data_IF_703246843603
#
_entry.id   IF_703246843603
#
_cell.length_a   1.000
_cell.length_b   1.000
_cell.length_c   1.000
_cell.angle_alpha   90.00
_cell.angle_beta   90.00
_cell.angle_gamma   90.00
#
_symmetry.space_group_name_H-M   'P 1'
#
loop_
_entity.id
_entity.type
_entity.pdbx_description
1 polymer ?
#
# COMPACT_ATOMS: atom_id res chain seq x y z
N UNK A 1 12.75 -31.08 12.79
CA UNK A 1 14.00 -30.78 12.05
C UNK A 1 13.88 -29.73 11.49
N UNK A 2 13.92 -28.42 11.84
CA UNK A 2 13.72 -27.12 10.80
C UNK A 2 14.90 -26.94 10.39
N UNK A 3 14.14 -26.95 8.55
CA UNK A 3 15.74 -27.00 7.68
C UNK A 3 15.75 -25.85 7.68
N UNK A 4 17.36 -25.50 8.29
CA UNK A 4 18.37 -24.28 7.93
C UNK A 4 18.26 -23.45 6.48
N UNK A 5 17.45 -22.56 6.39
CA UNK A 5 17.98 -22.19 5.70
C UNK A 5 18.87 -21.02 5.12
N UNK A 6 19.75 -21.01 5.08
CA UNK A 6 21.18 -20.60 4.43
C UNK A 6 20.76 -20.06 3.31
N UNK A 7 21.23 -18.74 2.32
CA UNK A 7 21.11 -18.99 1.37
C UNK A 7 23.02 -19.41 0.77
N UNK A 8 22.61 -20.52 0.33
CA UNK A 8 23.59 -21.28 -0.32
C UNK A 8 23.93 -20.48 -1.97
N UNK A 9 25.19 -20.67 -1.96
CA UNK A 9 25.93 -19.49 -2.89
C UNK A 9 25.61 -20.56 -4.53
N UNK A 10 25.26 -21.55 -4.18
CA UNK A 10 24.91 -22.07 -5.41
C UNK A 10 23.30 -22.45 -5.90
N UNK A 11 22.56 -21.58 -4.83
CA UNK A 11 21.36 -21.73 -5.27
C UNK A 11 20.78 -19.97 -5.86
N UNK A 12 22.15 -18.93 -6.06
CA UNK A 12 22.46 -17.67 -6.56
C UNK A 12 22.59 -18.11 -8.25
N UNK A 13 21.89 -17.77 -9.00
CA UNK A 13 22.33 -17.51 -10.54
C UNK A 13 23.35 -16.87 -10.64
N UNK A 14 24.62 -17.35 -11.77
CA UNK A 14 25.91 -17.04 -12.09
C UNK A 14 26.02 -15.48 -11.79
N UNK A 15 25.11 -14.41 -12.16
CA UNK A 15 25.10 -13.12 -12.41
C UNK A 15 25.41 -12.52 -10.90
N UNK A 16 24.32 -13.51 -10.26
CA UNK A 16 24.38 -12.60 -8.43
C UNK A 16 25.43 -12.83 -8.19
N UNK A 17 26.42 -14.54 -8.15
CA UNK A 17 27.05 -14.89 -7.63
C UNK A 17 28.75 -13.90 -7.78
N UNK A 18 28.85 -13.13 -8.86
CA UNK A 18 29.90 -12.55 -9.34
C UNK A 18 29.15 -10.89 -8.34
N UNK A 19 28.19 -10.40 -7.92
CA UNK A 19 27.69 -9.42 -7.40
C UNK A 19 27.50 -9.95 -5.46
N UNK A 20 28.51 -10.81 -5.30
CA UNK A 20 28.78 -11.13 -3.53
C UNK A 20 29.87 -10.00 -3.26
N UNK A 21 29.75 -9.36 -2.25
CA UNK A 21 30.73 -8.78 -1.29
C UNK A 21 30.29 -9.28 -0.31
N UNK A 22 32.00 -9.50 0.92
CA UNK A 22 32.06 -9.73 1.87
C UNK A 22 31.38 -8.38 2.77
N UNK A 23 30.51 -8.83 3.78
CA UNK A 23 29.90 -7.86 4.68
C UNK A 23 31.14 -7.24 5.43
N UNK A 24 30.87 -6.32 6.01
CA UNK A 24 32.39 -6.10 7.21
C UNK A 24 31.92 -6.61 8.66
N UNK A 25 32.95 -6.22 9.33
CA UNK A 25 32.66 -6.55 10.87
C UNK A 25 31.57 -6.28 11.54
N UNK A 26 30.71 -7.33 12.62
CA UNK A 26 31.67 -8.70 12.61
C UNK A 26 31.22 -9.43 12.34
N UNK A 27 30.70 -9.57 10.69
CA UNK A 27 30.04 -10.30 9.57
C UNK A 27 30.75 -10.65 8.70
N UNK A 28 32.65 -10.95 8.67
CA UNK A 28 33.62 -10.58 7.46
C UNK A 28 33.08 -12.52 6.64
N UNK A 29 32.59 -13.37 7.69
CA UNK A 29 32.28 -14.64 7.14
C UNK A 29 30.85 -14.69 6.16
N UNK A 30 30.19 -13.70 6.27
CA UNK A 30 29.03 -14.06 5.33
C UNK A 30 29.32 -12.73 3.67
N UNK A 31 28.54 -13.01 3.05
CA UNK A 31 28.30 -12.23 1.94
C UNK A 31 27.06 -11.65 1.30
N UNK A 32 27.06 -10.27 1.58
CA UNK A 32 25.92 -9.55 0.99
C UNK A 32 25.79 -9.00 -0.82
N UNK A 33 24.76 -9.01 -1.20
CA UNK A 33 24.15 -8.54 -2.31
C UNK A 33 24.26 -7.56 -3.30
N UNK A 34 25.41 -7.33 -3.84
CA UNK A 34 25.61 -5.81 -4.40
C UNK A 34 24.22 -6.46 -5.63
N UNK A 35 23.15 -5.32 -5.68
CA UNK A 35 22.23 -5.92 -6.64
C UNK A 35 22.61 -5.17 -8.14
N UNK A 36 22.82 -6.09 -9.68
CA UNK A 36 23.07 -5.03 -10.51
C UNK A 36 21.92 -3.95 -10.61
N UNK A 37 22.58 -3.00 -11.78
CA UNK A 37 20.70 -2.14 -12.15
C UNK A 37 19.79 -2.61 -12.87
N UNK A 38 18.51 -2.03 -12.24
CA UNK A 38 17.48 -2.86 -12.94
C UNK A 38 17.91 -2.59 -14.65
N UNK A 39 17.31 -3.91 -15.26
CA UNK A 39 17.82 -3.71 -17.32
C UNK A 39 16.86 -2.84 -17.63
N UNK A 40 17.92 -1.91 -18.19
CA UNK A 40 16.88 -0.83 -18.95
C UNK A 40 16.58 -1.43 -20.25
N UNK A 41 16.74 -2.81 -20.57
CA UNK A 41 15.53 -3.33 -21.90
C UNK A 41 14.38 -3.67 -21.96
N UNK A 42 13.79 -4.18 -22.51
CA UNK A 42 13.06 -5.10 -22.23
C UNK A 42 12.77 -6.26 -21.62
N UNK A 43 12.01 -6.48 -21.04
CA UNK A 43 11.58 -7.76 -20.51
C UNK A 43 10.67 -8.77 -21.16
N UNK A 44 10.81 -10.18 -21.78
CA UNK A 44 10.55 -10.77 -22.95
C UNK A 44 9.52 -11.63 -21.99
N UNK A 45 7.99 -11.45 -22.04
CA UNK A 45 7.06 -11.56 -21.19
C UNK A 45 6.15 -12.64 -21.43
N UNK A 46 6.77 -13.52 -22.54
CA UNK A 46 6.47 -14.55 -23.52
C UNK A 46 4.89 -15.77 -22.55
N UNK A 47 5.13 -16.14 -21.77
CA UNK A 47 4.04 -16.92 -20.97
C UNK A 47 3.15 -16.37 -20.34
N UNK A 48 3.27 -15.02 -19.83
CA UNK A 48 2.39 -14.39 -19.31
C UNK A 48 2.13 -13.39 -19.74
N UNK A 49 2.42 -13.55 -21.54
CA UNK A 49 1.63 -11.69 -21.98
C UNK A 49 0.37 -11.59 -21.82
N UNK A 50 -0.55 -12.95 -22.80
CA UNK A 50 -1.96 -12.51 -21.65
C UNK A 50 -2.18 -12.05 -20.63
N UNK A 51 -1.90 -12.50 -19.37
CA UNK A 51 -2.10 -12.29 -18.29
C UNK A 51 -1.84 -10.61 -17.94
N UNK A 52 -0.17 -10.15 -18.51
CA UNK A 52 0.09 -9.08 -18.74
C UNK A 52 -1.24 -7.86 -19.46
N UNK A 53 -1.54 -8.25 -20.61
CA UNK A 53 -2.39 -6.84 -21.59
C UNK A 53 -3.85 -7.14 -20.55
N UNK A 54 -4.62 -8.46 -19.85
CA UNK A 54 -5.52 -8.32 -19.19
C UNK A 54 -5.03 -7.31 -17.71
N UNK A 55 -4.14 -7.24 -17.19
CA UNK A 55 -4.08 -6.31 -16.16
C UNK A 55 -3.51 -4.88 -16.71
N UNK A 56 -3.47 -4.56 -17.92
CA UNK A 56 -3.03 -3.50 -18.57
C UNK A 56 -4.47 -3.22 -18.75
N UNK A 57 -5.52 -3.93 -19.29
CA UNK A 57 -6.63 -3.41 -19.38
C UNK A 57 -7.79 -2.76 -17.87
N UNK A 58 -7.31 -3.79 -17.27
CA UNK A 58 -7.82 -3.39 -16.29
C UNK A 58 -6.85 -1.99 -15.61
N UNK A 59 -6.32 -1.64 -15.29
CA UNK A 59 -5.70 -0.13 -15.24
C UNK A 59 -6.24 0.86 -16.15
N UNK A 60 -6.61 0.50 -17.41
CA UNK A 60 -7.17 1.70 -17.92
C UNK A 60 -8.45 1.94 -17.72
N UNK A 61 -9.36 0.94 -17.82
CA UNK A 61 -10.60 1.03 -16.93
C UNK A 61 -10.63 1.89 -15.78
N UNK A 62 -9.98 1.77 -14.81
CA UNK A 62 -10.00 2.49 -13.47
C UNK A 62 -9.75 3.81 -13.91
N UNK A 63 -8.87 4.06 -14.80
CA UNK A 63 -8.23 4.99 -15.35
C UNK A 63 -9.42 5.83 -15.53
N UNK A 64 -9.97 5.40 -16.80
CA UNK A 64 -11.46 5.83 -17.11
C UNK A 64 -12.55 6.22 -16.01
N UNK A 65 -12.62 5.23 -14.89
CA UNK A 65 -13.45 5.63 -14.02
C UNK A 65 -13.36 7.24 -13.35
N UNK A 66 -11.81 6.97 -13.07
CA UNK A 66 -11.07 8.05 -11.99
C UNK A 66 -11.27 9.37 -13.04
N UNK A 67 -11.58 9.56 -14.64
CA UNK A 67 -11.86 11.25 -15.22
C UNK A 67 -13.26 10.87 -15.22
N UNK A 68 -14.38 9.74 -15.27
CA UNK A 68 -15.63 10.19 -15.03
C UNK A 68 -16.18 10.58 -13.73
N UNK A 69 -15.35 10.30 -12.53
CA UNK A 69 -15.35 10.78 -11.46
C UNK A 69 -15.18 12.28 -10.79
N UNK A 70 -16.19 13.35 -10.20
CA UNK A 70 -16.54 14.46 -10.18
C UNK A 70 -15.05 14.76 -8.94
N UNK A 71 -15.43 13.35 -7.98
CA UNK A 71 -13.92 13.47 -7.32
C UNK A 71 -13.67 12.21 -7.15
N UNK A 72 -12.53 11.85 -7.58
CA UNK A 72 -11.49 10.62 -7.93
C UNK A 72 -10.82 10.41 -6.68
N UNK A 73 -11.21 11.68 -5.25
CA UNK A 73 -10.08 11.60 -4.23
C UNK A 73 -11.33 10.73 -3.60
N UNK A 74 -12.92 10.68 -3.30
CA UNK A 74 -13.49 10.46 -1.96
C UNK A 74 -13.21 8.55 -1.94
N UNK A 75 -13.60 7.92 -2.78
CA UNK A 75 -13.07 6.71 -2.84
C UNK A 75 -11.61 6.47 -2.03
N UNK A 76 -10.90 6.94 -2.60
CA UNK A 76 -9.79 7.02 -1.83
C UNK A 76 -9.11 6.79 -0.19
N UNK A 77 -10.31 7.79 0.30
CA UNK A 77 -9.52 7.84 2.24
C UNK A 77 -9.90 6.28 2.40
N UNK A 78 -10.95 5.55 2.08
CA UNK A 78 -11.24 4.61 2.76
C UNK A 78 -10.27 3.55 2.42
N UNK A 79 -10.01 3.15 1.01
CA UNK A 79 -8.73 2.42 0.39
C UNK A 79 -7.37 2.48 0.93
N UNK A 80 -7.27 3.88 1.21
CA UNK A 80 -5.99 4.62 1.62
C UNK A 80 -5.52 3.85 3.26
N UNK A 81 -6.48 3.71 3.78
CA UNK A 81 -6.68 3.55 5.55
C UNK A 81 -6.78 1.76 5.15
N UNK A 82 -7.13 0.95 4.64
CA UNK A 82 -7.11 0.05 4.53
C UNK A 82 -5.32 -0.55 3.47
N UNK A 83 -5.28 -0.03 2.67
CA UNK A 83 -3.47 0.11 2.46
C UNK A 83 -3.11 -0.10 3.52
N UNK A 84 -2.62 1.10 4.77
CA UNK A 84 -2.11 1.29 5.36
C UNK A 84 -2.29 0.32 6.86
N UNK A 85 -3.44 -0.49 6.65
CA UNK A 85 -3.94 -1.38 7.87
C UNK A 85 -2.67 -2.88 7.11
N UNK A 86 -3.33 -3.10 5.84
CA UNK A 86 -2.72 -4.62 4.70
C UNK A 86 -1.10 -4.50 5.17
N UNK A 87 -0.59 -3.22 4.55
CA UNK A 87 0.74 -2.81 4.97
C UNK A 87 1.41 -3.23 5.70
N UNK A 88 0.94 -2.35 6.95
CA UNK A 88 1.94 -2.62 8.33
C UNK A 88 1.72 -3.93 8.85
N UNK A 89 0.33 -5.25 8.70
CA UNK A 89 0.07 -6.16 8.55
C UNK A 89 1.16 -7.00 8.62
N UNK A 90 1.73 -6.70 7.29
CA UNK A 90 3.46 -7.47 6.58
C UNK A 90 4.34 -7.46 7.64
N UNK A 91 4.03 -6.29 8.21
CA UNK A 91 5.57 -5.78 8.99
C UNK A 91 4.90 -6.23 10.51
N UNK A 92 3.95 -6.74 10.86
CA UNK A 92 3.64 -7.41 12.15
C UNK A 92 3.45 -6.08 12.99
N UNK A 93 2.76 -4.92 12.64
CA UNK A 93 2.24 -4.10 13.25
C UNK A 93 0.36 -4.20 13.08
N UNK A 94 0.20 -4.30 13.78
CA UNK A 94 -1.21 -4.76 13.90
C UNK A 94 -2.86 -3.51 14.57
N UNK A 95 -3.76 -3.05 13.50
CA UNK A 95 -4.89 -2.44 13.65
C UNK A 95 -5.48 -2.63 12.91
N UNK A 96 -6.76 -2.41 13.35
CA UNK A 96 -8.15 -2.59 12.11
C UNK A 96 -8.54 -1.33 11.44
N UNK A 97 -9.15 -1.58 10.36
CA UNK A 97 -9.59 -0.17 9.79
C UNK A 97 -10.76 0.56 10.46
N UNK A 98 -11.12 -0.20 11.19
CA UNK A 98 -12.14 0.84 12.35
C UNK A 98 -11.34 1.49 13.17
N UNK A 99 -10.56 0.66 14.25
CA UNK A 99 -9.53 1.83 15.04
C UNK A 99 -8.74 2.58 14.10
N UNK A 100 -8.52 2.65 13.02
CA UNK A 100 -7.82 3.44 12.28
C UNK A 100 -7.74 4.60 11.54
N UNK A 101 -9.81 4.28 11.27
CA UNK A 101 -10.63 5.65 11.07
C UNK A 101 -11.51 6.12 12.23
N UNK A 102 -11.21 5.46 13.57
CA UNK A 102 -11.50 6.02 14.94
C UNK A 102 -10.66 7.19 15.13
N UNK A 103 -9.16 6.88 14.93
CA UNK A 103 -8.32 7.62 15.29
C UNK A 103 -8.10 8.72 14.61
N UNK A 104 -8.21 8.68 13.64
CA UNK A 104 -8.42 9.88 12.45
C UNK A 104 -9.49 11.11 12.86
N UNK A 105 -10.48 10.53 13.51
CA UNK A 105 -11.50 11.62 14.48
C UNK A 105 -11.40 11.75 14.93
N UNK A 106 -11.05 10.84 16.15
CA UNK A 106 -9.91 11.47 17.58
C UNK A 106 -8.62 10.95 17.89
N UNK A 107 -7.78 11.46 17.98
CA UNK A 107 -6.24 11.32 17.84
C UNK A 107 -6.22 10.72 19.64
N UNK A 108 -6.67 10.78 20.87
CA UNK A 108 -6.74 10.79 21.71
C UNK A 108 -6.88 9.22 22.19
N UNK A 109 -7.57 8.65 21.20
CA UNK A 109 -7.97 6.67 21.27
C UNK A 109 -6.40 6.23 20.92
N UNK A 110 -5.95 6.70 20.35
CA UNK A 110 -4.62 6.07 19.70
C UNK A 110 -3.50 5.12 20.40
N UNK A 111 -4.02 3.75 19.87
CA UNK A 111 -2.65 2.54 20.37
C UNK A 111 -1.65 3.23 19.31
N UNK A 112 -0.21 2.50 20.27
CA UNK A 112 1.04 2.82 19.08
C UNK A 112 1.14 2.71 17.77
N UNK A 113 0.75 1.15 17.70
CA UNK A 113 -0.11 0.10 16.73
C UNK A 113 -0.89 1.26 15.68
N UNK A 114 -1.70 1.63 16.23
CA UNK A 114 -2.60 2.68 15.53
C UNK A 114 -2.22 3.72 14.79
N UNK A 115 -0.78 4.40 15.93
CA UNK A 115 -0.21 5.59 15.17
C UNK A 115 0.81 5.39 13.97
N UNK A 116 1.06 4.02 13.83
CA UNK A 116 2.14 3.81 12.98
C UNK A 116 1.14 3.77 11.53
N UNK A 117 0.13 2.76 11.64
CA UNK A 117 -0.33 2.50 10.68
C UNK A 117 -0.72 3.64 10.04
N UNK A 118 -1.30 4.76 10.91
CA UNK A 118 -1.85 6.24 10.59
C UNK A 118 -0.68 6.79 10.11
N UNK A 119 0.69 6.70 10.24
CA UNK A 119 1.54 7.32 9.64
C UNK A 119 1.90 6.90 8.05
N UNK A 120 1.47 5.83 8.23
CA UNK A 120 1.59 5.32 6.53
C UNK A 120 0.11 6.17 5.68
N UNK A 121 -0.69 5.75 5.79
CA UNK A 121 -1.89 6.69 5.48
C UNK A 121 -1.79 7.83 5.11
N UNK A 122 -1.18 8.85 6.56
CA UNK A 122 -0.63 9.94 6.21
C UNK A 122 0.30 10.08 5.48
N UNK A 123 1.41 9.36 4.78
CA UNK A 123 2.42 9.72 4.01
C UNK A 123 1.85 9.23 2.46
N UNK A 124 0.98 8.33 2.55
CA UNK A 124 0.24 7.96 1.17
C UNK A 124 -0.36 9.54 0.97
N UNK A 125 -1.41 10.12 1.37
CA UNK A 125 -1.87 11.32 1.49
C UNK A 125 -1.05 12.81 1.31
N UNK A 126 -0.21 12.64 1.56
CA UNK A 126 1.32 13.43 0.78
C UNK A 126 1.75 13.73 -0.21
N UNK A 127 2.24 11.89 -0.21
CA UNK A 127 3.18 11.83 -1.43
C UNK A 127 2.67 11.35 -3.00
N UNK A 128 1.56 10.80 -2.70
CA UNK A 128 0.57 10.82 -3.77
C UNK A 128 0.14 11.63 -5.16
N UNK A 129 -0.12 13.09 -4.14
CA UNK A 129 -0.26 14.27 -5.07
C UNK A 129 1.20 14.91 -5.36
N UNK A 130 1.66 14.48 -5.27
CA UNK A 130 3.43 15.31 -5.19
C UNK A 130 3.93 14.40 -6.49
N UNK A 131 3.90 13.03 -5.99
CA UNK A 131 3.49 12.02 -7.47
C UNK A 131 2.91 12.63 -8.53
N UNK A 132 1.72 12.81 -8.52
CA UNK A 132 0.84 13.12 -9.60
C UNK A 132 1.10 14.41 -10.48
N UNK A 133 1.85 15.22 -9.55
CA UNK A 133 2.16 16.42 -9.43
C UNK A 133 3.73 16.88 -10.65
N UNK A 134 4.60 16.11 -9.70
CA UNK A 134 6.02 16.22 -10.29
C UNK A 134 5.76 14.87 -11.33
N UNK A 135 5.28 14.13 -11.74
CA UNK A 135 5.40 13.09 -12.59
C UNK A 135 6.75 12.01 -11.77
N UNK A 136 7.48 11.67 -12.50
CA UNK A 136 8.56 10.55 -13.29
C UNK A 136 9.97 11.49 -11.95
N UNK A 137 10.21 12.68 -11.84
CA UNK A 137 10.87 13.55 -11.30
C UNK A 137 10.70 13.37 -10.09
N UNK A 138 9.86 12.89 -8.95
CA UNK A 138 9.65 12.41 -7.77
C UNK A 138 10.57 11.93 -6.59
N UNK A 139 11.03 10.65 -8.12
CA UNK A 139 12.27 9.87 -7.59
C UNK A 139 13.19 10.14 -7.22
N UNK A 140 13.73 10.97 -6.52
CA UNK A 140 14.53 11.43 -5.59
C UNK A 140 15.00 10.53 -4.46
N UNK A 141 16.35 10.73 -3.60
CA UNK A 141 17.06 10.38 -2.26
C UNK A 141 16.06 10.92 -1.40
N UNK A 142 16.05 12.17 -1.77
CA UNK A 142 15.64 13.36 -0.31
C UNK A 142 13.63 13.18 -0.60
N UNK A 143 13.19 12.37 -1.50
CA UNK A 143 12.12 12.08 -1.56
C UNK A 143 11.63 10.78 -1.01
N UNK A 144 12.65 9.48 -1.15
CA UNK A 144 12.40 8.62 -0.67
C UNK A 144 12.92 8.37 1.26
N UNK A 145 13.96 9.37 1.44
CA UNK A 145 14.19 9.61 2.92
C UNK A 145 13.12 10.50 3.63
N UNK A 146 12.02 11.55 3.09
CA UNK A 146 11.00 11.83 3.26
C UNK A 146 9.95 10.82 3.55
N UNK A 147 9.72 9.95 2.48
CA UNK A 147 8.81 8.56 2.91
C UNK A 147 8.77 8.08 4.18
N UNK A 148 10.21 7.59 4.00
CA UNK A 148 10.64 6.84 5.09
C UNK A 148 10.66 7.84 6.77
N UNK A 149 11.08 8.53 6.65
CA UNK A 149 10.86 9.71 7.98
C UNK A 149 9.41 9.60 7.97
N UNK A 150 8.12 9.71 6.95
CA UNK A 150 6.70 9.89 7.47
C UNK A 150 6.37 8.70 8.57
N UNK A 151 6.53 7.33 7.37
CA UNK A 151 6.38 6.23 7.89
C UNK A 151 6.86 5.61 9.20
N UNK A 152 7.72 6.48 9.71
CA UNK A 152 8.72 5.47 11.07
C UNK A 152 8.16 6.47 11.89
N UNK A 153 7.56 7.52 12.05
CA UNK A 153 7.51 8.75 12.22
C UNK A 153 6.90 8.52 14.22
N UNK A 154 6.22 7.65 14.00
CA UNK A 154 5.97 7.50 15.53
C UNK A 154 6.20 5.63 16.31
N UNK A 155 7.47 5.45 15.61
CA UNK A 155 7.89 3.83 15.32
C UNK A 155 8.97 3.97 16.54
N UNK A 156 8.34 4.28 17.88
CA UNK A 156 8.95 4.21 19.20
C UNK A 156 10.24 3.06 18.97
N UNK A 157 10.02 1.93 18.36
CA UNK A 157 10.82 0.67 18.85
C UNK A 157 12.04 0.50 17.72
N UNK A 158 11.97 1.95 16.57
CA UNK A 158 12.97 2.44 15.94
C UNK A 158 14.16 2.29 16.30
N UNK A 159 15.52 1.85 16.03
CA UNK A 159 16.71 1.86 16.32
C UNK A 159 17.21 2.85 15.53
N UNK A 160 17.36 4.08 15.19
CA UNK A 160 17.85 4.44 14.34
C UNK A 160 17.39 5.98 14.00
N UNK A 161 17.48 6.67 13.00
CA UNK A 161 17.24 8.08 12.42
C UNK A 161 16.14 7.93 11.65
N UNK A 162 14.83 8.01 11.71
CA UNK A 162 13.68 8.24 10.69
C UNK A 162 14.16 8.62 9.53
N UNK A 163 13.97 8.69 8.26
CA UNK A 163 14.32 9.03 7.17
C UNK A 163 16.21 8.83 6.72
N UNK A 164 16.98 8.29 7.82
CA UNK A 164 18.24 8.43 7.30
C UNK A 164 18.20 6.58 6.95
N UNK A 165 19.34 6.41 5.76
CA UNK A 165 20.41 5.50 5.10
C UNK A 165 21.00 4.45 6.49
N UNK A 166 20.52 2.97 6.35
CA UNK A 166 21.28 2.26 7.40
C UNK A 166 22.71 2.52 7.08
N UNK A 167 23.78 2.13 8.19
CA UNK A 167 25.09 2.24 8.44
C UNK A 167 25.43 0.60 9.17
N UNK A 168 24.81 -0.10 9.08
CA UNK A 168 24.68 -1.42 9.65
C UNK A 168 24.48 -2.47 8.56
N UNK A 169 24.81 -3.85 9.08
CA UNK A 169 24.34 -4.83 8.19
C UNK A 169 23.38 -4.94 8.55
N UNK A 170 22.53 -5.75 7.85
CA UNK A 170 20.76 -5.84 7.74
C UNK A 170 20.71 -7.27 6.72
N UNK A 171 19.72 -8.23 7.29
CA UNK A 171 19.40 -9.24 6.42
C UNK A 171 17.78 -9.38 6.68
N UNK A 172 17.52 -10.25 5.48
CA UNK A 172 16.15 -10.49 5.53
C UNK A 172 15.81 -11.99 5.85
N UNK A 173 14.71 -12.59 6.14
CA UNK A 173 14.28 -13.70 6.83
C UNK A 173 15.02 -14.43 7.73
N UNK A 174 14.42 -15.57 8.25
CA UNK A 174 15.22 -16.46 9.15
C UNK A 174 15.55 -16.10 10.57
N UNK A 175 16.00 -15.89 11.61
CA UNK A 175 16.64 -15.46 13.06
C UNK A 175 17.01 -13.61 12.58
N UNK A 176 16.22 -13.14 13.79
CA UNK A 176 16.49 -11.98 13.72
C UNK A 176 17.83 -11.57 14.29
N UNK A 177 18.13 -12.63 14.92
CA UNK A 177 19.39 -12.20 15.70
C UNK A 177 20.74 -13.02 15.45
N UNK A 178 20.82 -14.32 14.30
CA UNK A 178 21.88 -14.96 13.47
C UNK A 178 21.29 -14.52 12.07
N UNK A 179 22.24 -14.08 11.19
CA UNK A 179 22.20 -13.91 9.88
C UNK A 179 22.86 -15.02 9.12
N UNK A 180 23.24 -16.29 9.46
CA UNK A 180 23.24 -17.27 8.99
C UNK A 180 22.26 -18.14 8.70
N UNK A 181 21.13 -17.59 9.32
CA UNK A 181 19.64 -18.08 8.70
C UNK A 181 18.84 -17.07 7.82
N UNK A 182 19.62 -16.09 7.57
CA UNK A 182 19.20 -15.36 6.42
C UNK A 182 18.67 -15.58 5.00
N UNK A 183 18.09 -15.51 4.44
CA UNK A 183 17.29 -15.96 3.20
C UNK A 183 17.69 -14.97 2.03
N UNK A 184 18.12 -14.05 2.47
CA UNK A 184 19.05 -13.08 1.68
C UNK A 184 19.51 -12.00 2.60
N UNK A 185 20.78 -11.66 1.65
CA UNK A 185 21.85 -10.37 2.51
C UNK A 185 21.99 -9.05 1.52
N UNK A 186 21.31 -8.28 1.94
CA UNK A 186 21.28 -6.95 1.28
C UNK A 186 22.94 -6.28 0.91
N UNK A 187 22.87 -5.28 0.64
CA UNK A 187 24.48 -5.33 0.27
C UNK A 187 25.04 -4.80 1.43
N UNK A 188 26.26 -4.32 1.39
CA UNK A 188 26.69 -4.12 2.79
C UNK A 188 26.40 -2.32 3.08
N UNK A 189 26.78 -1.54 3.76
CA UNK A 189 26.19 -0.53 3.96
C UNK A 189 26.82 0.66 3.16
N UNK A 190 28.34 0.53 2.85
CA UNK A 190 28.67 1.19 1.72
C UNK A 190 28.66 1.62 0.38
N UNK A 191 27.58 0.66 -0.09
CA UNK A 191 26.90 0.39 -1.11
C UNK A 191 25.81 0.60 -1.35
N UNK A 192 24.76 0.91 -0.19
CA UNK A 192 23.36 1.66 -0.26
C UNK A 192 23.22 2.82 -0.82
N UNK A 193 23.44 3.25 -0.84
CA UNK A 193 23.41 5.00 -1.89
C UNK A 193 23.65 4.62 -3.12
N UNK A 194 24.49 4.33 -3.92
CA UNK A 194 24.86 3.62 -5.01
C UNK A 194 23.51 3.14 -5.53
N UNK A 195 23.40 1.66 -4.68
CA UNK A 195 22.19 0.60 -5.23
C UNK A 195 20.86 1.39 -5.07
N UNK A 196 20.26 2.11 -4.26
CA UNK A 196 19.70 3.00 -4.05
C UNK A 196 19.48 3.88 -5.14
N UNK A 197 20.25 4.59 -5.31
CA UNK A 197 20.47 5.43 -6.84
C UNK A 197 19.88 4.73 -8.27
N UNK A 198 20.72 3.64 -8.55
CA UNK A 198 20.11 2.82 -9.50
C UNK A 198 18.87 2.33 -8.95
N UNK A 199 18.29 2.27 -8.13
CA UNK A 199 16.86 2.26 -8.63
C UNK A 199 15.96 3.46 -8.74
N UNK A 200 16.28 4.63 -8.09
CA UNK A 200 15.69 5.30 -8.34
C UNK A 200 15.58 6.22 -9.95
N UNK A 201 16.89 6.26 -10.45
CA UNK A 201 17.61 6.04 -12.00
C UNK A 201 15.96 5.84 -12.56
N UNK A 202 16.25 4.21 -12.18
CA UNK A 202 15.19 3.02 -12.54
C UNK A 202 13.67 3.85 -12.76
N UNK A 203 13.32 4.27 -11.80
CA UNK A 203 11.81 5.03 -11.56
C UNK A 203 11.46 6.02 -12.55
N UNK A 204 12.90 6.83 -12.45
CA UNK A 204 12.53 7.97 -13.23
C UNK A 204 12.30 7.97 -14.76
N UNK A 205 13.27 7.12 -14.97
CA UNK A 205 13.04 6.04 -16.75
C UNK A 205 14.75 6.92 -16.70
N UNK A 206 15.45 7.24 -16.37
CA UNK A 206 16.82 7.35 -16.91
C UNK A 206 17.30 6.77 -18.06
N UNK A 207 18.16 6.81 -19.01
CA UNK A 207 18.60 5.75 -19.49
C UNK A 207 17.41 4.89 -20.79
N UNK A 208 16.25 4.51 -20.26
CA UNK A 208 15.35 3.88 -20.37
C UNK A 208 14.96 4.47 -22.15
N UNK A 209 15.08 3.40 -22.80
CA UNK A 209 14.11 3.76 -24.20
C UNK A 209 12.92 3.69 -24.15
N UNK A 210 11.91 4.86 -24.33
CA UNK A 210 10.95 5.07 -23.58
C UNK A 210 9.54 3.84 -23.53
N UNK A 211 10.10 3.36 -25.10
CA UNK A 211 8.74 2.21 -25.32
C UNK A 211 9.32 0.83 -25.22
N UNK A 212 10.19 0.12 -24.05
CA UNK A 212 10.07 -0.98 -23.87
C UNK A 212 9.80 -1.79 -22.46
N UNK A 213 9.60 -1.15 -21.47
CA UNK A 213 9.13 -1.73 -20.56
C UNK A 213 7.56 -1.22 -20.28
N UNK A 214 6.60 -1.97 -19.80
CA UNK A 214 4.91 -1.39 -19.54
C UNK A 214 5.51 -1.15 -18.05
N UNK A 215 4.21 -0.13 -17.45
CA UNK A 215 3.99 0.58 -16.01
C UNK A 215 4.61 -0.57 -15.32
N UNK A 216 3.66 -1.24 -15.49
CA UNK A 216 3.48 -2.80 -14.63
C UNK A 216 4.85 -3.46 -14.61
N UNK A 217 5.76 -3.94 -15.59
CA UNK A 217 6.87 -4.16 -15.58
C UNK A 217 8.03 -3.27 -14.87
N UNK A 218 7.89 -1.91 -14.73
CA UNK A 218 8.88 -1.09 -14.36
C UNK A 218 8.61 -1.29 -12.85
N UNK A 219 7.06 -0.71 -12.30
CA UNK A 219 6.86 -1.27 -11.03
C UNK A 219 7.53 -2.46 -10.30
N UNK A 220 7.32 -3.54 -10.77
CA UNK A 220 7.39 -4.85 -10.60
C UNK A 220 8.55 -4.92 -9.95
N UNK A 221 10.14 -4.51 -10.73
CA UNK A 221 11.12 -4.49 -11.37
C UNK A 221 11.56 -3.30 -10.14
N UNK A 222 11.08 -2.10 -10.31
CA UNK A 222 11.53 -1.07 -9.14
C UNK A 222 11.58 -1.53 -7.86
N UNK A 223 10.14 -2.17 -7.31
CA UNK A 223 9.96 -3.11 -5.91
C UNK A 223 10.98 -3.90 -5.89
N UNK A 224 11.14 -4.73 -6.95
CA UNK A 224 12.38 -5.79 -6.18
C UNK A 224 13.34 -5.23 -6.34
N UNK A 225 13.91 -4.64 -6.95
CA UNK A 225 15.61 -3.92 -6.82
C UNK A 225 15.35 -3.00 -5.50
N UNK A 226 14.32 -2.11 -5.14
CA UNK A 226 14.49 -1.58 -3.65
C UNK A 226 14.00 -2.44 -2.34
N UNK A 227 13.47 -3.52 -3.11
CA UNK A 227 13.38 -4.60 -1.60
C UNK A 227 15.03 -5.46 -1.57
N UNK A 228 15.96 -5.99 -2.88
CA UNK A 228 17.02 -6.55 -2.52
C UNK A 228 18.17 -5.23 -1.88
N UNK A 229 17.74 -4.24 -2.31
CA UNK A 229 18.70 -2.72 -1.46
C UNK A 229 18.81 -2.85 -0.36
N UNK A 230 17.21 -2.63 0.36
CA UNK A 230 16.92 -2.85 1.58
C UNK A 230 17.61 -1.40 2.27
N UNK A 231 17.33 0.16 1.79
CA UNK A 231 18.24 0.76 2.30
C UNK A 231 18.37 1.01 3.78
N UNK A 232 16.90 1.27 4.44
CA UNK A 232 17.09 1.03 5.75
C UNK A 232 17.24 0.13 6.76
N UNK A 233 17.31 0.28 8.11
CA UNK A 233 17.48 -0.54 9.34
C UNK A 233 16.25 -1.54 9.13
N UNK A 234 14.64 -0.62 9.11
CA UNK A 234 13.71 -1.26 8.99
C UNK A 234 12.78 -0.58 8.46
N UNK A 235 11.44 -0.96 8.38
CA UNK A 235 10.28 -0.08 7.73
C UNK A 235 10.68 -0.17 5.84
N UNK A 236 11.48 -0.40 5.48
CA UNK A 236 11.52 -0.85 3.74
C UNK A 236 10.39 -1.28 2.81
N UNK A 237 9.81 -2.79 3.19
CA UNK A 237 8.44 -2.99 3.02
C UNK A 237 7.53 -1.96 3.22
N UNK A 238 7.21 -1.65 4.28
CA UNK A 238 6.63 -0.40 4.47
C UNK A 238 6.61 0.61 2.92
N UNK A 239 7.73 1.37 3.05
CA UNK A 239 8.21 1.98 1.86
C UNK A 239 8.14 1.72 0.42
N UNK A 240 8.81 0.33 0.14
CA UNK A 240 8.82 -0.48 -1.34
C UNK A 240 7.39 -0.69 -1.47
N UNK A 241 6.41 -0.50 -0.66
CA UNK A 241 4.48 -0.96 -0.87
C UNK A 241 4.16 0.87 -1.67
N UNK A 242 4.78 1.53 -0.66
CA UNK A 242 4.43 2.82 -0.76
C UNK A 242 4.55 3.49 -2.24
N UNK A 243 5.82 3.44 -2.69
CA UNK A 243 6.19 3.47 -4.24
C UNK A 243 5.45 2.93 -5.42
N UNK A 244 4.56 1.81 -4.75
CA UNK A 244 4.32 1.36 -6.04
C UNK A 244 2.64 2.39 -6.13
N UNK A 245 2.15 2.74 -5.47
CA UNK A 245 1.23 3.38 -6.10
C UNK A 245 1.42 4.73 -6.29
N UNK A 246 2.62 4.99 -6.20
CA UNK A 246 3.62 6.36 -6.44
C UNK A 246 4.24 6.78 -7.61
N UNK A 247 4.44 5.41 -8.25
CA UNK A 247 5.04 5.14 -10.00
C UNK A 247 3.71 4.88 -10.84
N UNK A 248 2.33 4.98 -10.42
CA UNK A 248 1.08 5.06 -11.14
C UNK A 248 0.76 6.43 -11.33
N UNK A 249 0.80 6.76 -9.77
CA UNK A 249 0.39 8.55 -9.93
C UNK A 249 1.20 9.14 -10.57
N UNK A 250 2.76 8.83 -10.71
CA UNK A 250 3.71 9.46 -11.08
C UNK A 250 3.32 9.50 -13.02
N UNK A 251 2.36 8.41 -13.12
CA UNK A 251 2.08 8.22 -14.81
C UNK A 251 1.08 8.81 -15.03
N UNK A 252 0.36 9.67 -14.11
CA UNK A 252 -1.27 10.30 -14.68
C UNK A 252 -1.94 9.15 -14.36
N UNK A 253 -1.76 7.57 -14.07
CA UNK A 253 -2.39 6.64 -13.82
C UNK A 253 -3.28 6.84 -12.12
N UNK A 254 -4.53 6.37 -11.78
CA UNK A 254 -5.30 6.48 -10.37
C UNK A 254 -3.64 5.22 -9.47
N UNK A 255 -3.60 5.90 -8.45
CA UNK A 255 -3.00 4.60 -7.53
C UNK A 255 -3.82 3.92 -7.44
N UNK A 256 -3.13 2.70 -6.94
CA UNK A 256 -3.73 1.10 -6.65
C UNK A 256 -3.03 0.70 -5.64
N UNK A 257 -4.00 0.37 -4.86
CA UNK A 257 -3.51 -0.22 -3.67
C UNK A 257 -3.39 -1.52 -3.72
N UNK A 258 -2.23 -2.21 -3.53
CA UNK A 258 -1.59 -4.09 -3.48
C UNK A 258 -1.62 -4.44 -2.33
N UNK A 259 -1.64 -4.14 -1.71
CA UNK A 259 -0.95 -3.96 0.03
C UNK A 259 -2.42 -5.41 0.72
N UNK A 260 -3.38 -5.14 -0.12
CA UNK A 260 -4.74 -5.99 0.68
C UNK A 260 -4.46 -7.29 -0.46
N UNK A 261 -3.97 -7.17 -1.73
CA UNK A 261 -3.87 -8.29 -2.50
C UNK A 261 -2.66 -9.62 -1.74
N UNK A 262 -0.96 -8.61 -1.92
CA UNK A 262 -0.03 -9.12 -1.04
C UNK A 262 -0.26 -9.57 0.25
N UNK A 263 -0.92 -9.39 1.21
CA UNK A 263 -1.11 -9.77 1.89
C UNK A 263 -1.48 -11.03 1.80
N UNK A 264 -2.74 -11.57 1.47
CA UNK A 264 -3.51 -12.75 0.67
C UNK A 264 -3.15 -13.36 0.28
N UNK A 265 -1.84 -13.10 -0.69
CA UNK A 265 -1.13 -14.65 -1.13
C UNK A 265 -0.11 -13.86 -0.61
N UNK A 266 0.67 -13.62 0.43
CA UNK A 266 2.23 -13.28 1.01
C UNK A 266 3.16 -14.54 0.67
N UNK A 267 2.68 -15.58 0.62
CA UNK A 267 3.88 -16.27 0.57
C UNK A 267 4.24 -16.33 -0.91
N UNK A 268 3.25 -16.46 -2.11
CA UNK A 268 3.59 -16.14 -3.22
C UNK A 268 4.22 -15.05 -3.83
N UNK A 269 3.98 -13.88 -3.25
CA UNK A 269 4.61 -12.85 -3.48
C UNK A 269 6.34 -12.77 -3.03
N UNK A 270 6.46 -13.69 -1.85
CA UNK A 270 7.77 -13.46 -1.18
C UNK A 270 8.62 -14.79 -1.84
N UNK A 271 7.70 -15.72 -2.44
CA UNK A 271 8.50 -16.77 -3.28
C UNK A 271 8.60 -15.71 -5.10
N UNK A 272 8.01 -15.01 -5.04
CA UNK A 272 8.70 -14.34 -6.52
C UNK A 272 9.28 -13.35 -5.81
N UNK A 273 9.13 -12.52 -4.99
CA UNK A 273 10.78 -11.78 -4.69
C UNK A 273 11.69 -11.95 -5.01
N UNK A 274 11.76 -13.41 -4.35
CA UNK A 274 13.13 -14.21 -4.04
C UNK A 274 13.73 -14.95 -5.43
N UNK A 275 13.00 -15.23 -6.43
CA UNK A 275 13.27 -15.44 -7.77
C UNK A 275 14.18 -14.24 -8.26
N UNK A 276 13.39 -12.47 -8.08
CA UNK A 276 13.93 -11.77 -9.25
C UNK A 276 14.98 -11.19 -7.92
N UNK A 277 15.49 -11.42 -6.47
CA UNK A 277 16.31 -10.87 -6.32
C UNK A 277 17.17 -11.81 -5.89
N UNK A 278 17.31 -13.29 -5.99
CA UNK A 278 18.57 -14.16 -6.42
C UNK A 278 19.26 -15.19 -7.69
N UNK A 279 17.93 -15.14 -8.76
CA UNK A 279 17.93 -15.38 -9.99
C UNK A 279 18.23 -14.61 -11.23
N UNK A 280 17.69 -13.09 -11.00
CA UNK A 280 17.10 -12.11 -11.67
C UNK A 280 16.00 -12.76 -12.60
N UNK A 281 15.30 -13.48 -12.52
CA UNK A 281 13.87 -14.08 -12.71
C UNK A 281 12.86 -12.62 -12.56
N UNK A 282 12.96 -12.27 -13.51
CA UNK A 282 11.70 -11.01 -13.14
C UNK A 282 10.17 -11.63 -13.42
N UNK A 283 9.71 -12.55 -14.15
CA UNK A 283 8.23 -12.94 -14.48
C UNK A 283 7.93 -13.63 -14.00
N UNK A 284 7.82 -14.20 -12.79
CA UNK A 284 6.84 -14.46 -11.49
C UNK A 284 6.52 -13.10 -10.45
N UNK A 285 7.60 -12.26 -9.99
CA UNK A 285 6.82 -11.13 -10.14
C UNK A 285 6.42 -10.20 -10.38
N UNK A 286 6.64 -10.33 -12.11
CA UNK A 286 5.65 -9.61 -13.13
C UNK A 286 4.74 -10.09 -13.27
N UNK A 287 3.88 -11.35 -13.16
CA UNK A 287 2.92 -12.44 -13.25
C UNK A 287 2.02 -11.91 -12.24
N UNK A 288 2.44 -11.78 -10.58
CA UNK A 288 1.97 -11.48 -9.56
C UNK A 288 1.56 -10.02 -9.54
N UNK A 289 2.22 -9.45 -9.78
CA UNK A 289 1.84 -8.06 -9.79
C UNK A 289 0.78 -7.43 -10.89
N UNK A 290 0.77 -8.61 -12.30
CA UNK A 290 -0.20 -8.38 -13.06
C UNK A 290 -1.36 -9.00 -12.45
N UNK A 291 -1.51 -10.20 -11.68
CA UNK A 291 -2.33 -10.63 -10.61
C UNK A 291 -3.25 -9.61 -9.63
N UNK A 292 -2.16 -8.82 -8.88
CA UNK A 292 -3.01 -7.98 -8.06
C UNK A 292 -3.46 -6.79 -8.27
N UNK A 293 -2.85 -6.35 -9.58
CA UNK A 293 -3.82 -5.26 -10.40
C UNK A 293 -5.15 -5.44 -10.95
N UNK A 294 -5.65 -7.05 -11.28
CA UNK A 294 -6.81 -7.41 -11.58
C UNK A 294 -7.35 -7.62 -10.70
N UNK A 295 -7.07 -8.08 -9.98
CA UNK A 295 -7.53 -8.62 -8.57
C UNK A 295 -8.01 -7.44 -7.78
N UNK A 296 -7.65 -6.24 -7.30
CA UNK A 296 -7.32 -5.23 -6.97
C UNK A 296 -8.70 -4.51 -7.57
N UNK A 297 -9.01 -4.56 -8.75
CA UNK A 297 -9.60 -3.72 -9.40
C UNK A 297 -11.08 -4.74 -9.64
N UNK A 298 -11.26 -6.19 -9.75
CA UNK A 298 -12.25 -6.60 -9.50
C UNK A 298 -12.82 -6.35 -8.04
N UNK A 299 -12.08 -6.44 -7.35
CA UNK A 299 -12.28 -5.82 -5.52
C UNK A 299 -12.96 -4.56 -5.48
N UNK A 300 -12.21 -3.46 -5.92
CA UNK A 300 -12.66 -2.16 -6.44
C UNK A 300 -14.54 -2.23 -7.39
N UNK A 301 -14.95 -3.07 -7.75
CA UNK A 301 -15.98 -3.09 -8.67
C UNK A 301 -17.04 -3.79 -7.39
N UNK A 302 -16.35 -4.59 -6.68
CA UNK A 302 -17.53 -5.00 -6.40
C UNK A 302 -17.71 -4.56 -5.21
N UNK A 303 -17.03 -4.03 -4.41
CA UNK A 303 -17.01 -2.83 -2.94
C UNK A 303 -18.42 -1.45 -3.86
N UNK A 304 -17.80 -1.38 -5.10
CA UNK A 304 -18.90 -0.06 -5.57
C UNK A 304 -20.10 -0.46 -5.73
N UNK A 305 -20.34 -1.60 -6.31
CA UNK A 305 -21.51 -2.38 -6.82
C UNK A 305 -22.56 -1.94 -5.52
N UNK A 306 -22.00 -3.00 -4.41
CA UNK A 306 -22.38 -3.75 -3.13
C UNK A 306 -22.81 -2.30 -2.31
N UNK A 307 -21.54 -0.61 -2.32
CA UNK A 307 -22.11 0.34 -1.97
C UNK A 307 -23.02 0.79 -2.40
N UNK A 308 -23.32 0.89 -3.68
CA UNK A 308 -24.26 1.51 -4.41
C UNK A 308 -25.85 0.38 -4.01
N UNK A 309 -25.88 -0.67 -4.23
CA UNK A 309 -27.12 -1.06 -3.52
C UNK A 309 -26.79 -1.01 -2.09
N UNK A 310 -26.52 -0.81 -1.01
CA UNK A 310 -26.87 -0.20 0.18
C UNK A 310 -27.29 0.86 0.32
N UNK A 311 -26.94 1.72 -0.50
CA UNK A 311 -27.46 2.94 -0.52
C UNK A 311 -28.83 3.07 -1.10
N UNK A 312 -28.88 2.18 -2.20
CA UNK A 312 -30.73 1.99 -2.40
C UNK A 312 -31.37 1.87 -1.27
N UNK A 313 -31.12 0.51 -0.49
CA UNK A 313 -31.85 0.22 0.66
C UNK A 313 -31.80 1.18 1.73
N UNK A 314 -31.14 1.94 2.16
CA UNK A 314 -30.58 3.27 3.05
C UNK A 314 -32.08 4.27 2.43
N UNK A 315 -31.95 4.63 1.28
CA UNK A 315 -32.92 5.47 0.53
C UNK A 315 -34.42 4.44 0.94
N UNK A 316 -34.65 3.53 0.77
CA UNK A 316 -36.11 2.78 1.47
C UNK A 316 -36.39 2.28 2.85
N UNK A 317 -35.64 2.78 3.53
CA UNK A 317 -35.78 2.51 4.71
C UNK A 317 -36.45 3.71 5.68
N UNK A 318 -36.50 5.00 5.25
CA UNK A 318 -36.90 6.51 5.33
C UNK A 318 -37.39 6.99 4.11
N UNK A 319 -38.36 7.84 4.30
CA UNK A 319 -39.10 9.03 3.52
C UNK A 319 -37.77 10.31 3.82
N UNK A 320 -36.95 10.66 3.08
CA UNK A 320 -36.54 11.79 2.98
C UNK A 320 -36.48 12.88 2.35
N UNK A 321 -36.47 13.99 2.66
CA UNK A 321 -36.70 15.26 2.39
C UNK A 321 -36.08 15.32 0.90
N UNK A 322 -36.18 16.11 0.17
CA UNK A 322 -35.11 16.39 -1.22
C UNK A 322 -34.20 17.49 -0.78
N UNK A 323 -33.10 17.16 -0.98
CA UNK A 323 -31.63 17.76 -0.43
C UNK A 323 -31.67 18.35 1.03
N UNK A 324 -32.39 17.19 1.61
CA UNK A 324 -32.15 17.45 3.29
C UNK A 324 -30.65 16.80 3.92
N UNK A 325 -30.24 17.12 4.81
CA UNK A 325 -28.72 17.08 5.31
C UNK A 325 -28.53 15.62 5.47
N UNK A 326 -29.57 15.08 5.99
CA UNK A 326 -29.64 13.18 6.05
C UNK A 326 -29.16 12.77 4.86
N UNK A 327 -30.38 13.28 3.50
CA UNK A 327 -30.31 12.02 2.56
C UNK A 327 -28.92 12.61 2.04
N UNK A 328 -28.22 14.02 1.59
CA UNK A 328 -27.03 14.17 1.50
C UNK A 328 -26.12 13.04 2.04
N UNK A 329 -26.13 12.93 3.43
CA UNK A 329 -25.37 12.50 4.60
C UNK A 329 -24.91 10.92 3.89
N UNK A 330 -26.23 9.82 3.21
CA UNK A 330 -25.91 8.94 2.68
C UNK A 330 -24.50 8.74 2.00
N UNK A 331 -24.58 9.48 0.70
CA UNK A 331 -23.34 9.50 0.19
C UNK A 331 -21.75 9.77 0.71
N UNK A 332 -21.85 10.64 1.89
CA UNK A 332 -20.99 11.51 2.84
C UNK A 332 -20.33 9.82 3.75
N UNK A 333 -21.70 9.16 3.84
CA UNK A 333 -21.12 8.06 5.00
C UNK A 333 -20.56 6.70 3.87
N UNK A 334 -20.41 6.98 3.05
CA UNK A 334 -19.91 5.76 1.53
C UNK A 334 -18.63 6.10 1.93
N UNK A 335 -18.36 6.88 1.49
CA UNK A 335 -16.85 7.58 2.03
C UNK A 335 -16.14 7.75 2.83
N UNK A 336 -16.96 8.01 4.28
CA UNK A 336 -16.51 8.68 5.62
C UNK A 336 -17.05 7.58 6.69
N UNK A 337 -17.36 6.43 6.48
CA UNK A 337 -17.90 5.62 6.98
C UNK A 337 -17.84 5.52 9.03
N UNK A 338 -16.97 6.49 9.24
CA UNK A 338 -16.90 6.91 10.84
C UNK A 338 -16.39 8.30 10.66
N UNK A 339 -17.31 8.55 11.59
CA UNK A 339 -17.09 10.14 11.16
C UNK A 339 -17.78 10.56 12.65
N UNK A 340 -17.23 12.21 13.04
CA UNK A 340 -17.83 13.13 14.00
C UNK A 340 -19.03 13.72 13.23
N UNK A 341 -20.04 14.59 14.35
CA UNK A 341 -20.51 15.62 13.90
C UNK A 341 -20.24 16.76 13.30
N UNK A 342 -18.86 17.46 14.13
CA UNK A 342 -18.20 18.76 13.25
C UNK A 342 -17.54 18.39 11.74
N UNK A 343 -17.22 17.05 11.32
CA UNK A 343 -16.69 16.94 10.06
C UNK A 343 -17.99 16.39 9.42
N UNK A 344 -18.84 16.04 9.79
CA UNK A 344 -20.28 15.94 8.90
C UNK A 344 -20.74 17.76 8.80
N UNK A 345 -20.60 18.03 9.19
CA UNK A 345 -20.99 19.48 9.43
C UNK A 345 -20.42 20.46 8.12
N UNK A 346 -19.07 19.82 8.54
CA UNK A 346 -18.39 20.42 7.25
C UNK A 346 -18.04 19.81 6.38
N UNK A 347 -17.99 19.49 5.68
CA UNK A 347 -18.13 18.16 4.89
C UNK A 347 -19.36 18.90 4.15
N UNK A 348 -20.61 19.10 4.86
CA UNK A 348 -22.10 18.77 3.97
C UNK A 348 -22.49 20.93 3.98
N UNK A 349 -21.33 21.67 4.54
CA UNK A 349 -21.40 23.04 4.86
C UNK A 349 -22.72 23.41 5.61
N UNK A 350 -23.18 22.65 6.51
CA UNK A 350 -24.26 22.65 7.28
C UNK A 350 -24.13 23.09 8.38
N UNK A 351 -24.83 24.02 9.42
CA UNK A 351 -25.37 23.96 10.33
C UNK A 351 -24.84 22.60 11.85
N UNK A 352 -24.56 23.21 12.69
CA UNK A 352 -24.36 22.01 14.30
C UNK A 352 -25.97 21.49 14.37
N UNK A 353 -26.85 22.50 14.88
CA UNK A 353 -28.45 22.26 15.09
C UNK A 353 -28.77 21.10 13.26
N UNK A 354 -28.48 21.30 12.16
CA UNK A 354 -28.94 20.53 11.22
C UNK A 354 -28.09 19.72 11.06
N UNK A 355 -26.74 19.48 11.27
CA UNK A 355 -25.95 18.02 11.48
C UNK A 355 -26.29 17.07 12.38
N UNK A 356 -26.83 17.77 13.90
CA UNK A 356 -27.35 17.05 15.39
C UNK A 356 -28.74 16.62 14.41
N UNK A 357 -29.61 16.55 13.85
CA UNK A 357 -30.90 16.78 13.48
C UNK A 357 -31.15 15.15 12.24
N UNK A 358 -29.75 15.47 11.64
CA UNK A 358 -29.72 13.84 10.59
C UNK A 358 -28.54 13.44 10.83
N UNK A 359 -27.80 13.42 12.34
CA UNK A 359 -27.62 12.10 12.45
C UNK A 359 -28.26 11.22 13.80
N UNK A 360 -29.42 12.05 14.34
CA UNK A 360 -30.86 11.41 14.93
C UNK A 360 -31.39 10.98 13.63
N UNK A 361 -31.98 11.15 12.87
CA UNK A 361 -32.42 10.66 11.56
C UNK A 361 -31.98 8.83 11.31
N UNK A 362 -30.66 9.50 10.86
CA UNK A 362 -29.49 8.46 9.85
C UNK A 362 -29.48 7.37 11.18
N UNK A 363 -29.27 7.52 12.60
CA UNK A 363 -29.33 6.46 13.42
C UNK A 363 -30.94 6.21 14.11
N UNK A 364 -32.39 6.82 14.32
CA UNK A 364 -33.41 5.96 13.98
C UNK A 364 -33.29 4.89 12.45
N UNK A 365 -33.04 5.27 11.39
CA UNK A 365 -33.04 4.42 10.21
C UNK A 365 -31.94 3.20 10.51
N UNK A 366 -31.43 2.74 11.47
CA UNK A 366 -30.56 2.18 11.68
C UNK A 366 -28.97 1.63 10.99
N UNK A 367 -29.00 3.07 9.81
CA UNK A 367 -27.83 3.59 9.24
C UNK A 367 -26.45 4.06 9.86
N UNK A 368 -26.58 4.51 11.38
CA UNK A 368 -25.68 4.87 12.27
C UNK A 368 -25.59 4.30 13.58
N UNK A 369 -24.12 4.14 13.73
CA UNK A 369 -24.31 3.52 15.36
C UNK A 369 -23.15 4.77 15.88
N UNK A 370 -23.69 5.15 17.42
CA UNK A 370 -22.54 6.09 18.23
C UNK A 370 -22.13 4.99 19.10
N UNK A 371 -20.35 5.72 18.77
CA UNK A 371 -19.67 4.62 19.14
C UNK A 371 -18.82 4.65 20.65
N UNK A 372 -18.87 6.65 20.91
CA UNK A 372 -18.21 6.69 22.14
C UNK A 372 -18.79 6.65 23.48
N UNK A 373 -19.91 6.97 23.77
CA UNK A 373 -21.38 7.35 24.61
C UNK A 373 -20.91 8.58 25.21
N UNK A 374 -20.15 9.77 24.36
CA UNK A 374 -19.47 10.69 25.11
C UNK A 374 -20.38 11.69 24.95
N UNK A 375 -20.55 12.48 25.91
CA UNK A 375 -21.23 13.95 25.85
C UNK A 375 -21.20 15.01 24.74
N UNK A 376 -19.56 14.95 24.34
CA UNK A 376 -19.11 16.05 23.33
C UNK A 376 -18.11 14.88 22.51
N UNK A 377 -18.13 15.41 20.98
CA UNK A 377 -16.83 14.45 20.06
C UNK A 377 -17.56 13.05 19.86
N UNK A 378 -18.55 12.88 19.97
CA UNK A 378 -19.58 11.44 19.85
C UNK A 378 -18.99 11.57 18.17
N UNK A 379 -18.57 10.10 18.35
CA UNK A 379 -18.27 9.34 16.79
C UNK A 379 -19.07 8.26 16.64
N UNK A 380 -19.64 8.48 15.20
CA UNK A 380 -20.59 7.28 14.72
C UNK A 380 -20.16 6.59 13.31
N UNK A 381 -20.22 5.52 13.48
CA UNK A 381 -20.07 4.50 12.61
C UNK A 381 -21.30 4.06 11.69
N UNK A 382 -21.24 3.71 10.27
CA UNK A 382 -22.52 3.15 9.54
C UNK A 382 -21.39 1.55 9.25
N UNK A 383 -22.26 0.63 10.30
CA UNK A 383 -21.85 -0.69 10.10
C UNK A 383 -21.38 -1.40 9.10
N UNK A 384 -22.78 -1.07 8.39
CA UNK A 384 -22.83 -1.91 7.29
C UNK A 384 -21.87 -1.36 6.03
N UNK A 385 -21.40 -0.20 5.48
CA UNK A 385 -20.47 0.03 5.06
C UNK A 385 -18.96 -0.48 5.58
N UNK A 386 -18.86 -0.63 6.76
CA UNK A 386 -17.82 -1.26 7.52
C UNK A 386 -17.89 -2.93 7.09
N UNK A 387 -18.94 -3.71 7.31
CA UNK A 387 -18.38 -4.74 6.99
C UNK A 387 -18.41 -4.80 5.54
N UNK A 388 -18.82 -4.34 4.52
CA UNK A 388 -18.20 -4.37 2.88
C UNK A 388 -16.75 -4.07 2.77
N UNK A 389 -16.35 -3.05 3.39
CA UNK A 389 -15.06 -2.90 3.42
C UNK A 389 -14.19 -3.60 3.82
N UNK A 390 -14.63 -4.11 5.54
CA UNK A 390 -13.62 -5.01 6.47
C UNK A 390 -13.21 -6.69 5.54
N UNK A 391 -14.27 -6.55 4.54
CA UNK A 391 -14.07 -8.22 3.96
C UNK A 391 -12.97 -8.91 3.68
N UNK A 392 -12.52 -10.18 4.16
CA UNK A 392 -11.33 -10.32 3.49
C UNK A 392 -10.94 -10.32 2.35
N UNK A 393 -10.07 -10.17 1.49
CA UNK A 393 -9.45 -10.49 -0.22
C UNK A 393 -9.81 -12.01 -0.62
N UNK A 394 -9.54 -12.95 0.32
CA UNK A 394 -9.83 -14.33 -0.08
C UNK A 394 -11.31 -14.67 -0.25
N UNK A 395 -11.87 -14.32 1.09
CA UNK A 395 -13.89 -14.15 1.30
C UNK A 395 -14.60 -13.97 -0.42
N UNK A 396 -14.04 -13.04 -1.12
CA UNK A 396 -14.62 -12.00 -2.39
C UNK A 396 -14.69 -13.37 -3.43
N UNK A 397 -13.11 -14.07 -3.39
CA UNK A 397 -12.78 -15.13 -4.84
C UNK A 397 -14.05 -16.28 -4.81
N UNK A 398 -14.68 -16.59 -3.87
CA UNK A 398 -16.11 -17.27 -3.27
C UNK A 398 -17.29 -17.06 -3.73
N UNK A 399 -17.43 -15.62 -3.66
CA UNK A 399 -18.62 -14.91 -4.18
C UNK A 399 -19.07 -15.22 -5.47
N UNK A 400 -17.63 -14.61 -6.63
CA UNK A 400 -18.43 -14.61 -7.76
C UNK A 400 -18.36 -15.80 -8.55
N UNK A 401 -19.40 -15.59 -9.45
CA UNK A 401 -19.92 -16.74 -10.29
C UNK A 401 -19.21 -17.27 -11.52
N UNK A 402 -18.66 -17.89 -11.84
CA UNK A 402 -17.77 -18.37 -12.46
C UNK A 402 -18.52 -18.38 -13.96
#
# INVERSE_FOLDING_TARGET
MFKVFTVNRQDLMGGIRECLTRLPPPYESHYGVVPPAPPESGVYLDDITALHSQAMASLGQIAEWARASTDPYLISRTLRSREAVSSSAMEGTHSTLDELLIVDEDDEQATQETRQVRDYALALEKFLPLAAASGRTVFTLDTVLALHQEVMRHDISYIGTPGALRTTVVWIGGSRHNIAYSTYNPPPPDRVLQCLQNTLDYMAGDGMQMMTQSLITRVAIAHAHFEAVHPFRDGNGRVGRLLIPMMLAAEQEPPLYLSSYIEAYKQDYYDALKQAQQKLNWLPLIAFMSQAIIGTVQEFKAVRKATETLKAEWLGRRSYRKNSAALRALDVLIDCPVITATRLGKILDISAPATKTALEQLQAAGILVERTGYARNRIFSAPEVMAIINRPFRERELDSPA
#
